data_IF_934177864690
#
_entry.id   IF_934177864690
#
_cell.length_a   1.000
_cell.length_b   1.000
_cell.length_c   1.000
_cell.angle_alpha   90.00
_cell.angle_beta   90.00
_cell.angle_gamma   90.00
#
_symmetry.space_group_name_H-M   'P 1'
#
loop_
_entity.id
_entity.type
_entity.pdbx_description
1 polymer ?
#
# COMPACT_ATOMS: atom_id res chain seq x y z
N UNK A 1 0.87 3.95 25.76
CA UNK A 1 0.91 2.75 25.14
C UNK A 1 -0.54 1.98 24.20
N UNK A 2 -0.88 2.64 23.20
CA UNK A 2 -2.35 2.46 22.96
C UNK A 2 -2.14 0.66 22.14
N UNK A 3 -1.64 0.55 21.49
CA UNK A 3 -1.22 -0.65 20.17
C UNK A 3 -1.56 -1.85 20.95
N UNK A 4 -0.78 -1.93 22.64
CA UNK A 4 -1.19 -3.36 23.43
C UNK A 4 -1.98 -3.71 23.61
N UNK A 5 -3.40 -2.43 23.88
CA UNK A 5 -4.76 -2.96 24.03
C UNK A 5 -5.70 -3.31 23.11
N UNK A 6 -4.95 -3.65 21.69
CA UNK A 6 -5.64 -4.19 20.34
C UNK A 6 -4.69 -5.48 19.71
N UNK A 7 -3.73 -5.90 20.77
CA UNK A 7 -2.88 -7.10 20.39
C UNK A 7 -3.47 -7.86 20.24
N UNK A 8 -5.06 -8.85 20.67
CA UNK A 8 -5.45 -9.34 20.24
C UNK A 8 -6.07 -9.47 18.80
N UNK A 9 -6.39 -8.11 18.30
CA UNK A 9 -6.62 -8.33 16.78
C UNK A 9 -5.60 -8.08 15.74
N UNK A 10 -4.53 -8.23 16.43
CA UNK A 10 -3.51 -8.53 15.76
C UNK A 10 -2.18 -9.85 15.40
N UNK A 11 -1.83 -10.01 14.89
CA UNK A 11 -0.62 -10.96 14.32
C UNK A 11 0.74 -10.97 13.85
N UNK A 12 1.79 -11.23 14.84
CA UNK A 12 3.03 -10.97 14.80
C UNK A 12 3.91 -11.73 13.69
N UNK A 13 4.52 -11.23 12.71
CA UNK A 13 5.16 -12.40 12.17
C UNK A 13 6.49 -11.94 12.22
N UNK A 14 7.11 -13.02 13.01
CA UNK A 14 8.62 -12.63 13.79
C UNK A 14 9.95 -12.86 13.06
N UNK A 15 9.45 -13.66 11.94
CA UNK A 15 10.12 -14.70 10.84
C UNK A 15 10.43 -14.12 9.13
N UNK A 16 9.51 -13.19 9.06
CA UNK A 16 10.43 -12.29 7.75
C UNK A 16 11.70 -12.64 7.52
N UNK A 17 12.25 -12.52 6.35
CA UNK A 17 13.79 -12.69 5.60
C UNK A 17 13.60 -12.32 4.52
N UNK A 18 14.35 -11.88 4.02
CA UNK A 18 14.74 -12.01 2.21
C UNK A 18 16.72 -11.60 2.21
N UNK A 19 16.91 -12.77 1.22
CA UNK A 19 18.74 -12.30 0.84
C UNK A 19 19.00 -11.30 -0.23
N UNK A 20 17.89 -10.22 -0.11
CA UNK A 20 18.44 -8.77 -0.99
C UNK A 20 19.29 -8.17 -0.31
N UNK A 21 20.47 -6.99 -0.52
CA UNK A 21 21.18 -6.42 -0.08
C UNK A 21 19.83 -5.62 0.66
N UNK A 22 20.45 -5.52 2.60
CA UNK A 22 19.45 -4.30 3.49
C UNK A 22 20.11 -2.60 2.61
N UNK A 23 19.79 -2.42 1.42
CA UNK A 23 19.48 -1.15 0.70
C UNK A 23 18.09 -0.74 -0.01
N UNK A 24 17.83 0.66 0.85
CA UNK A 24 16.10 0.97 0.85
C UNK A 24 15.99 0.95 -0.76
N UNK A 25 16.26 0.94 -1.81
CA UNK A 25 15.90 1.02 -2.97
C UNK A 25 15.58 -0.39 -3.12
N UNK A 26 16.65 -1.46 -2.85
CA UNK A 26 16.65 -2.50 -3.87
C UNK A 26 15.61 -3.40 -2.65
N UNK A 27 15.02 -3.02 -1.64
CA UNK A 27 14.44 -4.04 -0.58
C UNK A 27 13.23 -3.26 -0.47
N UNK A 28 13.04 -1.92 -0.71
CA UNK A 28 11.23 -1.36 -1.24
C UNK A 28 10.73 -2.12 -2.69
N UNK A 29 11.31 -1.98 -3.46
CA UNK A 29 11.45 -3.25 -4.90
C UNK A 29 10.90 -4.12 -4.60
N UNK A 30 12.03 -4.96 -3.71
CA UNK A 30 11.50 -6.57 -2.95
C UNK A 30 10.32 -6.41 -2.12
N UNK A 31 10.38 -5.92 -1.09
CA UNK A 31 8.77 -5.94 -0.49
C UNK A 31 7.34 -5.27 -1.03
N UNK A 32 7.71 -4.72 -2.24
CA UNK A 32 6.49 -4.31 -2.97
C UNK A 32 6.28 -5.46 -4.04
N UNK A 33 7.02 -5.92 -4.74
CA UNK A 33 7.00 -6.82 -5.73
C UNK A 33 7.33 -8.99 -5.87
N UNK A 34 7.34 -8.63 -4.18
CA UNK A 34 8.26 -10.17 -4.01
C UNK A 34 9.30 -10.87 -5.18
N UNK A 35 9.72 -9.70 -6.09
CA UNK A 35 10.80 -10.30 -6.80
C UNK A 35 11.78 -9.70 -6.72
N UNK A 36 13.16 -9.99 -6.84
CA UNK A 36 14.32 -9.11 -7.36
C UNK A 36 14.06 -8.34 -8.46
N UNK A 37 14.54 -7.54 -9.02
CA UNK A 37 14.71 -6.76 -10.23
C UNK A 37 15.17 -7.42 -11.43
N UNK A 38 14.16 -7.63 -12.71
CA UNK A 38 14.95 -8.16 -13.82
C UNK A 38 15.10 -7.33 -14.84
N UNK A 39 16.13 -7.47 -16.14
CA UNK A 39 16.00 -7.01 -16.84
C UNK A 39 15.51 -6.82 -17.49
N UNK A 40 14.93 -7.85 -17.33
CA UNK A 40 13.80 -8.32 -18.71
C UNK A 40 12.00 -8.26 -18.22
N UNK A 41 11.98 -7.86 -17.37
CA UNK A 41 10.80 -8.55 -16.44
C UNK A 41 10.25 -7.09 -15.56
N UNK A 42 9.55 -6.24 -15.54
CA UNK A 42 9.31 -5.27 -14.68
C UNK A 42 7.88 -5.81 -13.79
N UNK A 43 8.19 -6.49 -12.76
CA UNK A 43 6.86 -6.88 -11.66
C UNK A 43 5.96 -6.21 -11.44
N UNK A 44 4.87 -6.37 -11.25
CA UNK A 44 3.82 -5.53 -11.22
C UNK A 44 3.89 -5.72 -9.39
N UNK A 45 3.72 -4.42 -8.44
CA UNK A 45 3.58 -4.13 -6.99
C UNK A 45 2.55 -4.61 -6.52
N UNK A 46 2.26 -5.54 -5.35
CA UNK A 46 0.76 -6.01 -5.05
C UNK A 46 -0.19 -5.03 -4.73
N UNK A 47 0.13 -4.16 -4.59
CA UNK A 47 -1.15 -3.09 -4.74
C UNK A 47 -2.12 -2.97 -6.39
N UNK A 48 -1.07 -3.06 -7.50
CA UNK A 48 -1.18 -2.88 -8.92
C UNK A 48 -1.86 -4.65 -9.30
N UNK A 49 -1.65 -5.82 -8.74
CA UNK A 49 -1.85 -6.84 -8.62
C UNK A 49 -3.46 -7.21 -7.84
N UNK A 50 -3.43 -6.69 -7.15
CA UNK A 50 -4.67 -6.65 -6.34
C UNK A 50 -5.81 -5.81 -6.85
N UNK A 51 -5.58 -4.52 -7.92
CA UNK A 51 -6.28 -4.27 -8.67
C UNK A 51 -6.24 -5.08 -9.92
N UNK A 52 -5.86 -5.09 -10.50
CA UNK A 52 -5.98 -6.51 -11.12
C UNK A 52 -6.57 -7.66 -11.19
N UNK A 53 -6.75 -8.10 -10.00
CA UNK A 53 -7.28 -9.07 -9.43
C UNK A 53 -8.76 -9.01 -9.33
N UNK A 54 -9.19 -8.07 -8.40
CA UNK A 54 -10.25 -7.47 -8.13
C UNK A 54 -10.92 -5.68 -8.46
N UNK A 55 -9.98 -5.50 -9.71
CA UNK A 55 -10.79 -4.61 -9.77
C UNK A 55 -11.05 -3.52 -9.04
N UNK A 56 -11.97 -2.19 -9.40
CA UNK A 56 -12.54 -1.25 -8.77
C UNK A 56 -14.00 -1.66 -8.43
N UNK A 57 -14.39 -1.31 -7.15
CA UNK A 57 -15.75 -1.29 -6.73
C UNK A 57 -16.97 -0.19 -7.58
N UNK A 58 -16.43 0.54 -7.59
CA UNK A 58 -16.99 1.33 -8.43
C UNK A 58 -16.58 2.11 -9.39
N UNK A 59 -16.88 2.47 -10.91
CA UNK A 59 -16.30 3.20 -11.79
C UNK A 59 -15.61 4.64 -11.52
N UNK A 60 -16.44 5.76 -10.12
CA UNK A 60 -15.62 6.43 -9.32
C UNK A 60 -14.54 6.61 -8.83
N UNK A 61 -14.63 4.88 -8.37
CA UNK A 61 -13.13 4.83 -6.88
C UNK A 61 -12.38 3.97 -7.32
N UNK A 62 -11.00 4.83 -7.20
CA UNK A 62 -10.04 3.63 -7.87
C UNK A 62 -9.89 2.70 -7.04
N UNK A 63 -8.92 1.38 -7.71
CA UNK A 63 -9.23 -0.04 -6.96
C UNK A 63 -7.56 0.69 -5.61
N UNK A 64 -6.52 1.13 -6.19
CA UNK A 64 -5.25 1.60 -5.64
C UNK A 64 -4.57 3.04 -5.60
N UNK A 65 -4.82 3.43 -4.16
CA UNK A 65 -4.40 4.15 -4.01
C UNK A 65 -3.02 4.48 -3.00
N UNK A 66 -1.99 5.67 -2.77
CA UNK A 66 -1.17 5.97 -2.63
C UNK A 66 -0.82 6.98 -2.03
N UNK A 67 -0.90 7.25 -0.82
CA UNK A 67 -0.72 8.17 0.29
C UNK A 67 0.88 8.67 0.53
N UNK A 68 1.35 9.18 -0.76
CA UNK A 68 2.52 9.66 -1.21
C UNK A 68 3.48 9.49 -2.07
N UNK A 69 5.13 9.92 -2.57
CA UNK A 69 5.80 10.33 -3.69
C UNK A 69 5.19 8.76 -4.57
N UNK A 70 5.53 9.35 -6.35
CA UNK A 70 5.47 7.82 -7.00
C UNK A 70 6.74 7.25 -6.98
N UNK A 71 6.84 6.09 -7.16
CA UNK A 71 7.90 4.99 -7.12
C UNK A 71 7.61 3.96 -7.97
N UNK A 72 8.75 3.60 -8.77
CA UNK A 72 8.75 2.50 -9.89
C UNK A 72 8.57 1.31 -8.78
N UNK A 73 8.43 1.16 -7.93
CA UNK A 73 8.25 -0.11 -7.17
C UNK A 73 7.04 -0.74 -6.60
N UNK A 74 5.86 0.78 -6.63
CA UNK A 74 4.90 0.68 -6.73
C UNK A 74 3.63 0.81 -8.35
N UNK A 75 4.64 0.89 -9.27
CA UNK A 75 4.32 0.60 -10.47
C UNK A 75 3.10 -0.84 -11.26
N UNK A 76 2.44 -0.98 -11.92
CA UNK A 76 1.76 -1.79 -12.33
C UNK A 76 2.64 -2.52 -13.44
N UNK A 77 3.94 -2.41 -13.65
CA UNK A 77 4.57 -3.33 -14.14
C UNK A 77 4.38 -3.73 -15.80
N UNK A 78 4.51 -5.25 -15.97
CA UNK A 78 3.97 -5.66 -17.24
C UNK A 78 2.49 -6.06 -17.35
N UNK A 79 1.30 -5.57 -16.35
CA UNK A 79 -0.11 -5.56 -16.17
C UNK A 79 -0.26 -4.43 -16.49
N UNK A 80 -0.01 -3.14 -16.99
CA UNK A 80 0.12 -2.44 -17.97
C UNK A 80 -0.60 -1.28 -16.98
N UNK A 81 -0.81 0.22 -17.38
CA UNK A 81 -1.46 1.49 -16.60
C UNK A 81 -2.93 1.62 -16.38
N UNK A 82 -3.65 0.57 -16.42
CA UNK A 82 -4.86 0.39 -16.08
C UNK A 82 -4.63 -0.29 -14.63
N UNK A 83 -3.71 -0.86 -13.54
CA UNK A 83 -3.70 -1.33 -12.78
C UNK A 83 -2.82 -0.58 -11.83
N UNK A 84 -2.60 0.60 -12.05
CA UNK A 84 -1.51 1.35 -11.51
C UNK A 84 -2.24 2.56 -10.46
N UNK A 85 -1.33 2.86 -9.72
CA UNK A 85 -2.24 3.86 -7.88
C UNK A 85 -2.61 5.26 -8.90
N UNK A 86 -3.29 5.57 -7.97
CA UNK A 86 -3.74 7.35 -7.55
C UNK A 86 -2.96 7.46 -6.74
N UNK A 87 -1.98 8.75 -7.02
CA UNK A 87 -1.13 9.38 -5.20
C UNK A 87 -1.70 10.55 -5.10
N UNK A 88 -1.66 10.75 -3.94
CA UNK A 88 -1.32 11.91 -3.64
C UNK A 88 -0.60 12.53 -1.99
N UNK A 89 -0.25 13.52 -2.22
CA UNK A 89 1.16 14.04 -1.16
C UNK A 89 0.19 15.00 0.02
N UNK A 90 -0.99 15.78 -0.51
CA UNK A 90 -1.59 16.71 0.30
C UNK A 90 -2.78 16.07 0.42
N UNK A 91 -3.33 15.95 1.87
CA UNK A 91 -4.54 15.37 2.32
C UNK A 91 -5.60 16.14 2.45
N UNK A 92 -5.28 17.52 1.98
CA UNK A 92 -6.74 18.28 2.29
C UNK A 92 -7.07 18.77 0.84
N UNK A 93 -6.23 18.62 -0.23
CA UNK A 93 -6.47 18.77 -1.35
C UNK A 93 -7.05 17.52 -2.40
N UNK A 94 -6.17 16.43 -1.88
CA UNK A 94 -6.68 14.93 -2.37
C UNK A 94 -5.41 14.81 -3.89
N UNK A 95 -5.80 13.70 -4.89
CA UNK A 95 -5.05 14.01 -5.87
C UNK A 95 -4.89 14.80 -6.68
N UNK A 96 -3.83 15.30 -6.67
CA UNK A 96 -3.29 17.02 -7.87
C UNK A 96 -4.03 16.89 -9.36
N UNK A 97 -3.59 15.39 -10.10
CA UNK A 97 -4.31 15.19 -11.24
C UNK A 97 -5.63 14.94 -11.26
N UNK A 98 -6.22 14.84 -10.41
CA UNK A 98 -8.03 14.66 -10.47
C UNK A 98 -8.61 16.21 -10.17
N UNK A 99 -7.96 17.19 -9.15
CA UNK A 99 -8.70 18.26 -9.49
C UNK A 99 -8.42 19.76 -10.52
N UNK A 100 -10.00 19.81 -10.31
CA UNK A 100 -10.37 20.61 -12.01
C UNK A 100 -9.23 21.87 -11.46
N UNK A 101 -8.90 22.76 -12.64
CA UNK A 101 -8.17 23.81 -12.35
C UNK A 101 -9.35 25.07 -12.66
N UNK A 102 -8.95 26.01 -11.28
CA UNK A 102 -9.78 27.30 -10.81
C UNK A 102 -10.26 27.92 -12.22
N UNK A 103 -9.57 28.35 -12.84
CA UNK A 103 -9.95 28.80 -14.68
C UNK A 103 -10.90 27.77 -15.66
N UNK A 104 -11.46 26.37 -15.18
CA UNK A 104 -12.19 25.41 -15.75
C UNK A 104 -12.98 25.28 -15.28
N UNK A 105 -14.47 26.23 -16.07
CA UNK A 105 -15.72 25.74 -15.38
C UNK A 105 -16.26 24.70 -15.87
N UNK A 106 -17.50 24.18 -15.09
CA UNK A 106 -17.95 22.96 -15.99
C UNK A 106 -18.42 23.15 -17.08
N UNK A 107 -18.49 24.10 -17.81
CA UNK A 107 -18.98 24.14 -19.48
C UNK A 107 -17.68 24.13 -20.19
N UNK A 108 -16.84 24.87 -19.57
CA UNK A 108 -15.35 24.52 -20.32
C UNK A 108 -14.82 23.01 -20.36
N UNK A 109 -15.23 22.45 -19.45
CA UNK A 109 -14.99 20.91 -19.00
C UNK A 109 -15.77 20.22 -19.78
N UNK A 110 -16.82 20.71 -19.77
CA UNK A 110 -17.46 19.04 -20.86
C UNK A 110 -17.41 19.43 -22.25
N UNK A 111 -16.92 21.24 -22.62
CA UNK A 111 -16.71 21.67 -24.10
C UNK A 111 -15.28 20.34 -24.41
N UNK A 112 -14.35 20.60 -23.33
CA UNK A 112 -13.02 20.38 -23.67
C UNK A 112 -13.32 18.60 -23.98
N UNK A 113 -14.01 17.80 -22.75
CA UNK A 113 -14.59 16.39 -22.97
C UNK A 113 -15.41 15.91 -23.97
N UNK A 114 -16.18 16.56 -24.48
CA UNK A 114 -16.84 16.49 -25.52
C UNK A 114 -15.34 16.25 -27.17
N UNK A 115 -14.42 17.29 -27.40
CA UNK A 115 -13.81 17.29 -28.27
C UNK A 115 -13.03 16.54 -28.22
N UNK A 116 -12.59 16.05 -26.79
CA UNK A 116 -11.63 14.38 -26.46
C UNK A 116 -12.17 13.74 -26.98
N UNK A 117 -13.49 13.30 -26.85
CA UNK A 117 -14.32 12.18 -27.14
C UNK A 117 -14.60 11.78 -28.21
N UNK A 118 -14.44 12.99 -29.24
CA UNK A 118 -14.68 12.71 -30.56
C UNK A 118 -13.79 12.93 -31.43
N UNK A 119 -12.55 12.95 -31.13
CA UNK A 119 -11.13 12.53 -31.47
C UNK A 119 -10.82 11.31 -31.30
N UNK A 120 -10.88 10.71 -29.88
CA UNK A 120 -10.97 9.26 -29.31
C UNK A 120 -11.90 8.28 -30.11
N UNK A 121 -13.09 8.51 -30.77
CA UNK A 121 -13.83 7.74 -31.43
C UNK A 121 -13.21 7.87 -33.02
N UNK A 122 -13.07 8.85 -33.54
CA UNK A 122 -12.53 8.87 -34.94
C UNK A 122 -11.06 8.14 -35.02
N UNK A 123 -10.23 8.62 -33.69
CA UNK A 123 -8.90 7.11 -33.26
C UNK A 123 -9.11 5.74 -33.42
N UNK A 124 -10.03 5.31 -32.65
CA UNK A 124 -10.51 4.26 -32.43
C UNK A 124 -10.99 3.76 -34.06
N UNK A 125 -11.76 3.84 -34.77
CA UNK A 125 -12.22 4.31 -36.09
C UNK A 125 -10.95 3.93 -36.83
N UNK A 126 -9.89 4.72 -36.77
CA UNK A 126 -9.00 4.80 -37.93
C UNK A 126 -8.14 3.57 -37.69
N UNK A 127 -7.86 3.50 -36.64
CA UNK A 127 -6.88 2.25 -35.79
C UNK A 127 -7.27 1.78 -34.62
N UNK A 128 -8.64 0.21 -35.20
CA UNK A 128 -9.55 -0.57 -34.43
C UNK A 128 -8.36 -1.57 -33.63
N UNK A 129 -6.86 -1.46 -34.47
CA UNK A 129 -6.31 -2.58 -33.59
C UNK A 129 -5.25 -1.66 -32.49
N UNK A 130 -5.40 -0.48 -31.78
CA UNK A 130 -4.40 0.25 -31.43
C UNK A 130 -5.09 -0.01 -30.08
N UNK A 131 -4.59 -1.37 -28.92
CA UNK A 131 -4.69 -0.98 -27.63
C UNK A 131 -4.26 -0.08 -26.84
N UNK A 132 -3.06 0.79 -27.09
CA UNK A 132 -2.65 2.01 -26.20
C UNK A 132 -3.93 2.61 -26.67
N UNK A 133 -4.15 3.07 -27.61
CA UNK A 133 -5.58 4.45 -27.79
C UNK A 133 -6.22 3.88 -26.74
N UNK A 134 -6.70 2.65 -27.00
CA UNK A 134 -8.02 2.84 -26.39
C UNK A 134 -7.89 2.30 -24.80
N UNK A 135 -6.74 1.89 -24.22
CA UNK A 135 -6.55 2.34 -22.66
C UNK A 135 -6.64 3.67 -22.68
N UNK A 136 -5.97 4.56 -23.50
CA UNK A 136 -5.18 5.57 -22.72
C UNK A 136 -7.17 6.50 -22.60
N UNK A 137 -7.88 6.08 -23.50
CA UNK A 137 -9.36 6.94 -23.82
C UNK A 137 -10.19 6.19 -22.08
N UNK A 138 -9.88 5.08 -22.33
CA UNK A 138 -10.85 4.21 -21.02
C UNK A 138 -10.03 4.80 -19.77
N UNK A 139 -8.59 5.32 -19.44
CA UNK A 139 -8.01 5.84 -18.51
C UNK A 139 -8.51 7.82 -18.30
N UNK A 140 -8.78 8.00 -19.26
CA UNK A 140 -8.95 9.66 -19.02
C UNK A 140 -10.51 9.43 -18.47
N UNK A 141 -11.52 8.55 -19.23
CA UNK A 141 -12.68 8.36 -18.69
C UNK A 141 -12.59 8.13 -17.49
N UNK A 142 -12.38 7.05 -16.70
CA UNK A 142 -12.20 7.19 -15.10
C UNK A 142 -11.68 8.45 -14.60
N UNK A 143 -10.58 8.85 -14.86
CA UNK A 143 -9.87 9.83 -14.70
C UNK A 143 -11.16 10.87 -14.39
N UNK A 144 -11.99 11.02 -15.28
CA UNK A 144 -12.82 12.55 -15.43
C UNK A 144 -14.27 12.23 -14.31
N UNK A 145 -14.39 10.67 -14.07
CA UNK A 145 -15.29 10.16 -13.00
C UNK A 145 -14.98 10.23 -11.55
N UNK A 146 -13.27 9.69 -11.56
CA UNK A 146 -12.66 10.27 -10.30
C UNK A 146 -12.62 11.80 -9.95
N UNK A 147 -12.65 12.18 -10.62
CA UNK A 147 -12.90 13.87 -10.46
C UNK A 147 -14.13 14.62 -9.86
N UNK A 148 -15.21 13.68 -10.22
CA UNK A 148 -16.50 13.74 -9.38
C UNK A 148 -16.60 13.87 -7.76
N UNK A 149 -17.77 14.75 -7.84
CA UNK A 149 -17.93 15.05 -5.72
C UNK A 149 -17.83 13.42 -5.11
N UNK A 150 -18.48 12.28 -5.63
CA UNK A 150 -18.54 11.55 -5.00
C UNK A 150 -17.61 11.11 -4.50
N UNK A 151 -15.91 10.77 -5.11
CA UNK A 151 -14.80 10.31 -4.66
C UNK A 151 -14.22 11.21 -3.77
N UNK A 152 -14.01 12.81 -4.41
CA UNK A 152 -13.14 13.96 -4.24
C UNK A 152 -13.96 13.97 -2.43
N UNK A 153 -15.25 14.00 -2.09
CA UNK A 153 -15.92 14.02 -0.45
C UNK A 153 -14.98 12.94 0.13
N UNK A 154 -14.40 11.90 -0.39
CA UNK A 154 -13.18 11.11 0.86
C UNK A 154 -12.25 12.17 1.30
N UNK A 155 -11.75 13.02 0.66
CA UNK A 155 -10.57 13.67 1.19
C UNK A 155 -10.82 14.72 1.90
N UNK A 156 -12.39 15.10 2.54
CA UNK A 156 -12.70 16.08 3.06
C UNK A 156 -12.54 15.79 4.46
N UNK A 157 -11.64 15.56 5.56
CA UNK A 157 -11.58 15.47 6.70
C UNK A 157 -12.37 15.68 7.69
N UNK A 158 -12.38 17.24 7.02
CA UNK A 158 -13.45 18.15 8.31
C UNK A 158 -15.11 17.74 8.86
N UNK A 159 -15.13 16.87 7.63
CA UNK A 159 -16.35 15.72 8.08
C UNK A 159 -16.40 14.85 9.11
N UNK A 160 -14.92 14.60 9.89
CA UNK A 160 -15.21 13.94 10.45
C UNK A 160 -14.72 14.07 11.59
N UNK A 161 -15.63 13.68 13.33
CA UNK A 161 -15.62 14.30 14.22
C UNK A 161 -14.19 14.97 14.58
N UNK A 162 -13.91 16.16 15.27
CA UNK A 162 -13.20 16.85 15.80
C UNK A 162 -12.11 15.46 16.83
N UNK A 163 -12.89 15.13 17.81
CA UNK A 163 -12.37 13.96 18.53
C UNK A 163 -11.37 12.77 17.96
N UNK A 164 -12.03 12.48 17.07
CA UNK A 164 -12.10 11.49 16.07
C UNK A 164 -10.21 11.58 15.64
N UNK A 165 -10.08 12.42 15.19
CA UNK A 165 -9.12 13.29 14.13
C UNK A 165 -8.16 13.52 15.27
N UNK A 166 -7.96 14.16 16.22
CA UNK A 166 -7.57 13.85 17.41
C UNK A 166 -6.81 12.77 17.89
N UNK A 167 -8.01 11.60 18.38
CA UNK A 167 -7.59 10.64 18.55
C UNK A 167 -5.97 9.94 17.49
N UNK A 168 -6.54 10.48 16.35
CA UNK A 168 -5.66 9.83 15.16
C UNK A 168 -4.12 10.28 15.63
N UNK A 169 -4.23 11.68 16.16
CA UNK A 169 -3.00 12.73 16.44
C UNK A 169 -2.53 13.20 15.18
N UNK A 170 -1.06 13.09 14.64
CA UNK A 170 -0.56 13.84 13.80
C UNK A 170 -0.37 13.65 12.20
N UNK A 171 0.29 14.46 11.65
CA UNK A 171 0.48 13.87 10.13
C UNK A 171 -0.30 12.31 9.34
N UNK A 172 0.94 11.38 10.52
CA UNK A 172 0.45 9.84 10.02
C UNK A 172 -0.70 9.70 10.36
N UNK A 173 -1.22 10.25 11.49
CA UNK A 173 -2.48 9.62 12.36
C UNK A 173 -3.64 10.02 10.84
N UNK A 174 -3.50 11.34 10.48
CA UNK A 174 -4.58 11.94 9.37
C UNK A 174 -4.41 11.19 8.03
N UNK A 175 -3.54 10.90 7.58
CA UNK A 175 -3.42 9.65 6.76
C UNK A 175 -3.90 8.59 6.60
N UNK A 176 -3.79 7.68 8.10
CA UNK A 176 -4.43 6.87 8.49
C UNK A 176 -5.83 6.56 8.65
N UNK A 177 -6.11 7.84 9.20
CA UNK A 177 -7.75 8.39 9.09
C UNK A 177 -8.27 8.26 7.62
N UNK A 178 -7.59 9.35 6.79
CA UNK A 178 -7.88 9.39 5.10
C UNK A 178 -8.13 7.83 4.63
N UNK A 179 -6.73 6.51 5.13
CA UNK A 179 -6.88 5.04 4.76
C UNK A 179 -8.34 4.63 4.83
N UNK A 180 -8.80 4.90 6.41
CA UNK A 180 -10.06 4.24 6.75
C UNK A 180 -11.63 4.93 5.89
N UNK A 181 -11.35 6.04 5.66
CA UNK A 181 -12.06 7.00 4.26
C UNK A 181 -12.29 6.39 3.51
N UNK A 182 -11.00 6.09 2.61
CA UNK A 182 -10.76 5.32 1.46
C UNK A 182 -10.98 3.84 1.35
N UNK A 183 -11.24 2.84 1.86
CA UNK A 183 -11.24 1.96 2.55
C UNK A 183 -12.88 1.54 1.95
N UNK A 184 -13.84 2.74 3.05
CA UNK A 184 -15.07 2.57 3.55
C UNK A 184 -15.78 3.38 2.39
N UNK A 185 -14.97 3.91 1.13
CA UNK A 185 -16.04 4.25 -0.20
C UNK A 185 -15.35 3.34 -1.37
N UNK A 186 -14.67 2.22 -0.94
CA UNK A 186 -14.44 1.08 -1.66
C UNK A 186 -13.09 1.07 -2.40
N UNK A 187 -11.97 1.68 -1.94
CA UNK A 187 -10.62 1.38 -2.54
C UNK A 187 -10.45 -0.01 -1.81
N UNK A 188 -9.92 -0.76 -3.28
CA UNK A 188 -9.33 -2.37 -2.62
C UNK A 188 -7.71 -2.41 -1.63
N UNK A 189 -6.83 -1.28 -2.21
CA UNK A 189 -5.71 -0.81 -1.88
C UNK A 189 -5.17 0.58 -1.49
N UNK A 190 -4.86 0.38 -0.22
CA UNK A 190 -4.17 1.42 0.24
C UNK A 190 -2.95 1.62 0.81
N UNK A 191 -1.82 2.57 0.34
CA UNK A 191 -0.36 2.62 0.61
C UNK A 191 -0.73 3.77 1.26
N UNK A 192 -0.22 3.49 2.43
CA UNK A 192 0.52 5.00 3.56
C UNK A 192 1.82 5.07 3.89
N UNK A 193 2.58 5.85 3.38
CA UNK A 193 4.14 6.41 3.91
C UNK A 193 3.67 6.94 4.77
N UNK A 194 4.44 6.66 5.90
CA UNK A 194 4.89 7.22 7.23
C UNK A 194 5.72 8.52 7.03
N UNK A 195 6.44 8.71 6.02
CA UNK A 195 7.61 9.90 6.07
C UNK A 195 7.21 10.29 4.52
N UNK A 196 6.05 11.30 4.41
CA UNK A 196 6.38 12.75 3.50
C UNK A 196 7.50 13.67 4.42
N UNK A 197 7.38 13.86 5.64
CA UNK A 197 8.01 14.90 6.57
C UNK A 197 8.86 14.26 7.37
N UNK A 198 9.83 14.76 8.07
CA UNK A 198 10.98 13.84 8.72
C UNK A 198 10.27 14.40 10.05
N UNK A 199 9.32 14.01 10.65
CA UNK A 199 9.33 14.43 12.51
C UNK A 199 10.30 14.51 13.29
N UNK A 200 11.61 13.68 13.40
CA UNK A 200 13.01 13.36 14.04
C UNK A 200 13.90 13.86 12.94
N UNK A 201 14.02 14.28 11.58
CA UNK A 201 14.78 15.09 10.76
C UNK A 201 15.29 13.82 10.05
N UNK A 202 14.70 12.69 10.17
CA UNK A 202 15.62 11.21 9.05
C UNK A 202 14.42 10.53 9.23
N UNK A 203 13.58 10.66 9.42
CA UNK A 203 12.21 9.16 9.45
C UNK A 203 12.91 7.97 10.15
N UNK A 204 12.16 7.08 9.27
CA UNK A 204 12.53 5.29 10.18
C UNK A 204 13.72 5.11 9.82
N UNK A 205 14.68 5.75 8.68
CA UNK A 205 16.08 5.46 8.73
C UNK A 205 16.98 6.12 9.79
N UNK A 206 16.79 5.68 10.96
CA UNK A 206 17.38 6.29 12.45
C UNK A 206 18.85 5.78 12.43
N UNK A 207 19.79 6.29 11.95
CA UNK A 207 20.96 6.11 12.12
C UNK A 207 21.93 7.22 13.24
N UNK A 208 23.13 7.11 13.74
CA UNK A 208 23.54 8.04 14.83
C UNK A 208 22.57 8.40 15.81
N UNK A 209 22.62 9.89 15.67
CA UNK A 209 21.92 10.58 16.80
C UNK A 209 20.36 10.39 16.68
N UNK A 210 19.95 10.36 15.62
CA UNK A 210 18.46 9.76 14.49
C UNK A 210 17.63 8.94 15.89
N UNK A 211 18.82 7.94 16.05
CA UNK A 211 18.18 6.80 17.00
C UNK A 211 17.96 7.22 18.28
N UNK A 212 18.32 9.09 18.86
CA UNK A 212 17.64 8.80 20.10
C UNK A 212 16.45 10.03 19.97
N UNK A 213 15.85 10.15 18.87
CA UNK A 213 14.37 10.22 18.68
C UNK A 213 13.48 9.26 17.98
N UNK A 214 13.86 7.84 17.73
CA UNK A 214 13.35 6.85 17.10
C UNK A 214 11.74 6.99 18.22
N UNK A 215 11.67 6.93 19.66
CA UNK A 215 10.72 7.23 20.11
C UNK A 215 9.88 8.09 20.02
N UNK A 216 9.66 9.06 18.99
CA UNK A 216 8.33 9.86 18.42
C UNK A 216 7.98 9.60 17.69
N UNK A 217 8.69 8.67 16.17
CA UNK A 217 8.04 7.90 15.70
C UNK A 217 7.17 6.65 16.13
N UNK A 218 8.02 6.01 17.10
CA UNK A 218 7.05 4.99 17.70
C UNK A 218 5.74 5.48 18.59
N UNK A 219 5.65 6.73 19.10
CA UNK A 219 4.71 7.09 19.49
C UNK A 219 3.65 7.70 18.36
N UNK A 220 3.92 8.15 17.26
CA UNK A 220 3.10 8.40 16.10
C UNK A 220 2.43 7.06 15.92
N UNK A 221 3.03 6.38 15.52
CA UNK A 221 2.72 4.46 15.05
C UNK A 221 1.84 3.69 16.40
N UNK A 222 2.32 3.77 17.51
CA UNK A 222 1.41 3.48 18.16
C UNK A 222 0.12 4.27 18.68
N UNK A 223 -0.17 5.42 18.39
CA UNK A 223 -1.50 6.16 18.35
C UNK A 223 -2.47 6.25 17.23
N UNK A 224 -1.86 6.14 15.91
CA UNK A 224 -2.25 6.17 14.61
C UNK A 224 -2.60 4.55 14.61
N UNK A 225 -2.28 3.45 14.49
CA UNK A 225 -2.36 2.28 14.57
C UNK A 225 -3.33 1.66 15.21
N UNK A 226 -3.57 1.72 15.95
CA UNK A 226 -4.36 1.70 17.74
C UNK A 226 -5.67 2.44 17.42
N UNK A 227 -5.71 3.25 17.00
CA UNK A 227 -7.04 4.15 16.61
C UNK A 227 -7.76 3.73 15.44
N UNK A 228 -6.61 3.61 14.03
CA UNK A 228 -7.36 3.07 13.25
C UNK A 228 -7.81 1.48 13.00
N UNK A 229 -7.32 1.03 14.09
CA UNK A 229 -7.67 -0.59 14.50
C UNK A 229 -9.15 -1.14 14.50
N UNK A 230 -8.94 0.23 15.98
CA UNK A 230 -10.80 0.01 16.73
C UNK A 230 -11.52 0.86 15.74
N UNK A 231 -11.19 2.10 14.74
CA UNK A 231 -12.39 2.82 14.21
C UNK A 231 -12.68 1.49 13.06
N UNK A 232 -12.15 0.94 12.38
CA UNK A 232 -12.10 -0.29 11.22
C UNK A 232 -13.20 -1.21 12.27
N UNK A 233 -12.91 -1.41 13.45
CA UNK A 233 -13.64 -1.97 13.97
C UNK A 233 -15.30 -1.85 14.49
N UNK A 234 -14.62 -0.47 14.65
CA UNK A 234 -15.93 0.69 15.27
C UNK A 234 -17.46 0.30 14.03
N UNK A 235 -16.44 0.68 13.03
CA UNK A 235 -17.59 0.75 11.44
C UNK A 235 -17.95 -0.97 10.68
N UNK A 236 -17.63 -2.02 11.32
CA UNK A 236 -17.49 -3.39 11.01
C UNK A 236 -16.63 -3.47 9.99
N UNK A 237 -15.09 -3.10 9.43
CA UNK A 237 -14.79 -3.07 8.42
C UNK A 237 -13.04 -3.74 9.05
N UNK A 238 -13.12 -3.86 9.95
CA UNK A 238 -11.87 -4.54 10.41
C UNK A 238 -12.09 -6.11 10.03
N UNK A 239 -12.66 -7.02 10.06
CA UNK A 239 -12.86 -8.09 9.33
C UNK A 239 -12.85 -8.11 8.16
N UNK A 240 -12.86 -6.96 7.17
CA UNK A 240 -12.71 -7.09 5.79
C UNK A 240 -11.40 -6.43 5.26
N UNK A 241 -11.14 -5.95 6.43
CA UNK A 241 -9.83 -5.58 6.09
C UNK A 241 -8.63 -5.81 6.45
N UNK A 242 -7.55 -5.94 5.62
CA UNK A 242 -6.17 -6.39 6.43
C UNK A 242 -5.39 -5.11 6.68
N UNK A 243 -5.14 -5.08 7.83
CA UNK A 243 -4.50 -3.82 8.05
C UNK A 243 -2.71 -4.42 8.01
N UNK A 244 -1.53 -3.84 7.17
CA UNK A 244 -0.56 -4.70 7.62
C UNK A 244 0.56 -2.99 7.94
N UNK A 245 1.29 -3.26 8.97
CA UNK A 245 2.77 -2.65 9.06
C UNK A 245 3.81 -3.16 8.29
N UNK A 246 4.00 -2.70 7.19
CA UNK A 246 5.07 -3.11 6.41
C UNK A 246 6.31 -2.31 6.53
N UNK A 247 7.54 -2.98 6.55
CA UNK A 247 8.64 -2.34 6.28
C UNK A 247 9.37 -2.93 5.27
N UNK A 248 10.57 -2.41 4.82
CA UNK A 248 11.90 -3.26 3.80
C UNK A 248 12.56 -4.04 4.27
N UNK A 249 13.01 -3.87 6.03
CA UNK A 249 13.91 -4.88 6.49
C UNK A 249 13.91 -4.61 8.29
N UNK A 250 14.32 -4.73 8.41
CA UNK A 250 14.06 -4.44 10.20
C UNK A 250 16.02 -3.98 10.64
N UNK A 251 16.45 -3.77 11.83
CA UNK A 251 17.30 -3.14 12.50
C UNK A 251 18.01 -4.06 13.57
N UNK A 252 19.02 -4.58 13.56
CA UNK A 252 20.23 -5.18 14.34
C UNK A 252 20.04 -4.82 16.07
N UNK A 253 19.84 -5.87 16.65
CA UNK A 253 19.90 -5.82 18.31
C UNK A 253 21.18 -4.82 18.30
N UNK A 254 22.34 -4.74 17.79
CA UNK A 254 23.18 -4.49 18.24
C UNK A 254 23.62 -2.91 17.57
N UNK A 255 23.98 -2.11 18.05
CA UNK A 255 24.72 -0.72 17.49
C UNK A 255 25.76 -0.86 16.87
N UNK A 256 26.07 -0.09 15.72
CA UNK A 256 26.86 0.04 14.94
C UNK A 256 27.89 0.80 15.65
N UNK A 257 29.34 1.25 14.84
CA UNK A 257 30.58 1.85 15.39
C UNK A 257 30.23 3.38 16.02
N UNK A 258 29.58 3.51 15.21
CA UNK A 258 28.95 5.38 15.14
C UNK A 258 27.74 5.69 15.74
N UNK A 259 26.90 4.34 16.77
CA UNK A 259 26.05 4.62 17.91
C UNK A 259 24.54 4.32 17.57
N UNK A 260 24.50 3.87 15.66
CA UNK A 260 23.15 3.81 15.02
C UNK A 260 23.05 2.35 15.18
N UNK A 261 21.94 2.28 14.29
CA UNK A 261 21.66 0.81 14.31
C UNK A 261 21.73 0.50 12.61
N UNK A 262 21.97 -0.20 11.72
CA UNK A 262 22.55 -0.67 10.47
C UNK A 262 21.32 -1.50 9.93
N UNK A 263 20.92 -2.12 8.64
CA UNK A 263 20.10 -2.41 7.98
C UNK A 263 20.17 -3.84 8.19
N UNK A 264 18.74 -4.79 8.34
CA UNK A 264 18.71 -6.22 8.69
C UNK A 264 17.60 -6.64 8.22
N UNK A 265 17.97 -7.61 7.26
CA UNK A 265 16.80 -8.35 6.25
C UNK A 265 17.10 -9.80 6.54
N UNK A 266 17.44 -10.42 7.25
CA UNK A 266 17.63 -11.71 7.74
C UNK A 266 16.74 -11.98 8.74
N UNK A 267 16.17 -10.81 9.70
CA UNK A 267 15.00 -11.35 10.97
C UNK A 267 14.39 -9.74 10.88
N UNK A 268 13.53 -9.65 10.60
CA UNK A 268 12.41 -9.03 10.96
C UNK A 268 10.98 -9.29 10.84
N UNK A 269 10.07 -7.76 11.46
CA UNK A 269 8.55 -8.24 12.28
C UNK A 269 7.97 -7.24 11.40
N UNK A 270 6.80 -7.81 10.65
CA UNK A 270 5.75 -7.11 10.51
C UNK A 270 4.21 -7.87 11.36
N UNK A 271 3.38 -6.97 11.55
CA UNK A 271 2.34 -6.84 12.19
C UNK A 271 0.67 -6.53 10.91
N UNK A 272 -0.05 -7.88 10.99
CA UNK A 272 -0.98 -8.25 10.70
C UNK A 272 -1.94 -8.03 11.52
N UNK A 273 -3.36 -6.88 10.99
CA UNK A 273 -4.56 -6.76 11.89
C UNK A 273 -5.81 -7.10 11.20
N UNK A 274 -6.78 -7.50 11.45
CA UNK A 274 -7.98 -7.56 10.91
C UNK A 274 -8.08 -8.78 8.90
N UNK A 275 -8.98 -8.53 8.57
CA UNK A 275 -8.82 -8.99 7.74
C UNK A 275 -9.64 -10.94 7.72
N UNK A 276 -9.86 -11.12 8.78
CA UNK A 276 -10.69 -12.65 8.90
C UNK A 276 -9.38 -13.13 9.27
N UNK A 277 -8.44 -13.06 9.55
CA UNK A 277 -7.47 -13.74 10.31
C UNK A 277 -7.90 -14.45 11.65
N UNK A 278 -7.00 -15.63 11.59
CA UNK A 278 -6.91 -15.73 12.85
C UNK A 278 -5.87 -15.03 14.16
N UNK A 279 -6.91 -13.90 14.85
CA UNK A 279 -5.80 -12.93 15.83
C UNK A 279 -4.97 -13.93 16.74
N UNK A 280 -4.64 -12.54 17.83
CA UNK A 280 -4.14 -13.13 19.11
C UNK A 280 -2.67 -13.68 19.13
N UNK A 281 -2.02 -13.94 17.73
CA UNK A 281 -1.24 -14.93 18.14
C UNK A 281 0.40 -14.50 17.35
N UNK A 282 1.22 -15.16 17.50
CA UNK A 282 2.81 -14.67 16.81
C UNK A 282 2.93 -15.86 16.08
N UNK A 283 3.31 -15.45 15.07
CA UNK A 283 4.02 -16.82 14.10
C UNK A 283 5.86 -16.37 13.90
N UNK A 284 6.35 -17.23 13.91
CA UNK A 284 7.59 -17.43 14.00
C UNK A 284 8.50 -16.76 14.84
N UNK A 285 9.48 -17.00 15.29
CA UNK A 285 10.74 -16.29 16.20
C UNK A 285 11.84 -16.11 15.55
N UNK A 286 12.49 -15.11 16.20
CA UNK A 286 14.08 -15.16 16.04
C UNK A 286 14.80 -15.58 16.85
N UNK A 287 16.10 -16.09 17.03
CA UNK A 287 17.13 -16.70 18.14
C UNK A 287 17.02 -15.48 19.36
N UNK A 288 17.62 -16.09 20.27
CA UNK A 288 18.03 -15.33 21.43
C UNK A 288 18.38 -13.82 21.38
N UNK A 289 19.43 -13.93 20.11
CA UNK A 289 20.39 -12.60 19.65
C UNK A 289 19.40 -11.62 19.06
N UNK A 290 18.31 -12.03 18.59
CA UNK A 290 17.00 -11.20 17.74
C UNK A 290 17.95 -10.85 16.06
N UNK A 291 18.84 -11.82 15.91
CA UNK A 291 20.15 -11.46 14.80
C UNK A 291 19.44 -12.49 13.66
N UNK A 292 19.10 -13.72 13.92
CA UNK A 292 18.49 -14.96 12.78
C UNK A 292 17.03 -15.13 13.26
N UNK A 293 16.54 -15.72 12.23
CA UNK A 293 15.52 -16.84 12.13
C UNK A 293 15.78 -18.18 12.48
N UNK A 294 14.73 -18.45 14.07
CA UNK A 294 14.63 -19.51 14.80
C UNK A 294 13.58 -20.74 14.16
N UNK A 295 12.24 -19.69 13.74
CA UNK A 295 11.20 -20.69 13.25
C UNK A 295 10.51 -19.64 12.46
N UNK A 296 9.67 -21.25 11.86
CA UNK A 296 8.89 -20.68 10.66
C UNK A 296 9.05 -19.56 10.07
N UNK A 297 10.54 -19.72 8.84
CA UNK A 297 10.92 -18.63 7.75
C UNK A 297 9.69 -18.52 7.04
N UNK A 298 9.56 -17.07 6.78
CA UNK A 298 8.81 -16.58 6.00
C UNK A 298 9.82 -15.38 4.71
N UNK A 299 9.33 -15.97 3.83
CA UNK A 299 9.80 -15.30 2.17
C UNK A 299 9.57 -14.01 2.04
N UNK A 300 9.59 -13.12 1.41
CA UNK A 300 8.46 -11.91 0.39
C UNK A 300 7.66 -12.66 -0.48
N UNK A 301 7.69 -14.02 -0.65
CA UNK A 301 6.79 -14.79 -1.44
C UNK A 301 5.59 -15.44 -0.78
N UNK A 302 6.15 -15.80 -0.19
CA UNK A 302 5.01 -16.51 1.26
C UNK A 302 4.18 -14.90 2.37
N UNK A 303 5.07 -14.27 2.30
CA UNK A 303 4.09 -13.26 2.52
C UNK A 303 3.31 -12.47 1.65
N UNK A 304 3.50 -12.29 0.23
CA UNK A 304 2.30 -12.06 -0.45
C UNK A 304 1.64 -12.27 -0.78
N UNK A 305 1.73 -14.55 -0.82
CA UNK A 305 0.70 -15.27 -0.85
C UNK A 305 0.07 -15.16 0.47
N UNK A 306 0.37 -15.13 1.49
CA UNK A 306 -0.60 -14.55 3.04
C UNK A 306 -1.72 -13.91 2.77
N UNK A 307 -0.92 -12.41 2.32
CA UNK A 307 -1.89 -11.19 1.96
C UNK A 307 -2.92 -11.32 1.17
N UNK A 308 -2.27 -12.35 -0.04
CA UNK A 308 -3.36 -12.79 -1.42
C UNK A 308 -4.79 -13.78 -1.03
N UNK A 309 -4.42 -14.56 -0.04
CA UNK A 309 -5.05 -15.62 0.61
C UNK A 309 -6.08 -15.06 1.33
N UNK A 310 -5.66 -13.68 2.26
CA UNK A 310 -6.60 -12.86 3.10
C UNK A 310 -7.87 -11.91 2.26
N UNK A 311 -7.37 -11.90 1.04
CA UNK A 311 -7.68 -10.96 0.10
C UNK A 311 -8.63 -11.75 -0.81
N UNK A 312 -8.82 -13.36 -0.59
CA UNK A 312 -9.59 -13.97 -1.34
C UNK A 312 -8.99 -14.03 -2.62
N UNK A 313 -7.48 -14.59 -3.08
CA UNK A 313 -7.00 -14.34 -4.15
C UNK A 313 -6.14 -15.85 -4.76
N UNK A 314 -6.73 -16.44 -5.41
CA UNK A 314 -5.49 -17.43 -5.58
C UNK A 314 -3.83 -16.88 -5.56
N UNK A 315 -3.11 -17.48 -4.35
CA UNK A 315 -1.92 -17.29 -4.48
C UNK A 315 -0.90 -17.67 -5.52
N UNK A 316 -1.48 -19.10 -6.29
CA UNK A 316 -0.86 -20.29 -7.06
C UNK A 316 -1.24 -19.54 -8.78
N UNK A 317 -2.34 -18.72 -8.90
CA UNK A 317 -2.48 -18.16 -10.36
C UNK A 317 -1.35 -17.76 -11.13
N UNK A 318 -2.03 -18.01 -11.92
CA UNK A 318 -0.14 -16.78 -13.38
C UNK A 318 -0.98 -15.97 -14.37
N UNK A 319 -0.30 -15.21 -13.71
CA UNK A 319 -0.48 -13.75 -14.47
C UNK A 319 0.19 -13.36 -15.93
N UNK A 320 0.10 -12.86 -16.86
CA UNK A 320 0.77 -13.17 -18.27
C UNK A 320 1.22 -11.75 -18.76
N UNK A 321 2.30 -11.83 -19.37
CA UNK A 321 3.11 -10.87 -19.65
C UNK A 321 2.72 -10.47 -21.16
N UNK A 322 3.10 -9.03 -21.73
CA UNK A 322 2.01 -8.77 -22.90
C UNK A 322 2.71 -9.90 -24.35
N UNK A 323 3.78 -10.41 -23.78
CA UNK A 323 4.24 -11.69 -24.94
C UNK A 323 3.68 -13.26 -24.36
N UNK A 324 2.57 -12.57 -23.53
CA UNK A 324 1.79 -14.40 -23.54
C UNK A 324 2.88 -15.09 -22.34
N UNK A 325 3.91 -14.48 -21.90
CA UNK A 325 4.54 -15.32 -21.07
C UNK A 325 4.11 -15.86 -19.79
N UNK A 326 3.34 -16.93 -18.78
CA UNK A 326 2.85 -17.24 -17.54
C UNK A 326 4.08 -16.78 -16.38
N UNK A 327 3.67 -15.85 -15.70
CA UNK A 327 4.10 -15.55 -14.29
C UNK A 327 4.06 -15.77 -12.86
N UNK A 328 3.89 -16.64 -12.53
CA UNK A 328 3.31 -17.15 -10.83
C UNK A 328 2.96 -15.57 -10.27
N UNK A 329 1.65 -15.41 -9.38
CA UNK A 329 1.49 -14.09 -8.68
C UNK A 329 2.66 -14.00 -7.47
N UNK A 330 2.71 -15.22 -6.98
CA UNK A 330 3.90 -15.01 -5.72
C UNK A 330 5.19 -15.45 -5.86
N UNK A 331 5.89 -15.91 -6.61
CA UNK A 331 6.91 -16.48 -7.24
C UNK A 331 6.98 -18.03 -6.51
N UNK A 332 5.65 -18.96 -6.24
CA UNK A 332 5.41 -20.09 -5.90
C UNK A 332 5.64 -19.97 -4.30
N UNK A 333 5.62 -18.51 -3.58
CA UNK A 333 4.99 -18.24 -2.00
C UNK A 333 4.11 -19.47 -1.50
N UNK A 334 4.01 -19.98 -0.38
CA UNK A 334 2.98 -20.52 0.76
C UNK A 334 2.38 -19.44 1.59
N UNK A 335 1.30 -19.16 1.68
CA UNK A 335 0.64 -18.59 2.57
C UNK A 335 1.03 -19.09 3.94
N UNK A 336 1.12 -18.59 5.41
CA UNK A 336 1.32 -18.92 6.42
C UNK A 336 -0.11 -19.40 6.78
N UNK A 337 -0.08 -20.63 6.56
CA UNK A 337 -1.52 -21.65 6.63
C UNK A 337 -2.31 -21.36 8.17
N UNK A 338 -1.32 -21.15 9.30
CA UNK A 338 -1.95 -21.42 10.29
C UNK A 338 -2.54 -20.02 10.98
N UNK A 339 -2.53 -19.29 10.02
CA UNK A 339 -3.53 -18.02 9.86
C UNK A 339 -5.10 -17.91 9.48
N UNK A 340 -5.13 -18.59 9.26
CA UNK A 340 -6.49 -19.23 8.23
C UNK A 340 -7.00 -20.45 9.24
N UNK A 341 -8.40 -20.14 9.28
CA UNK A 341 -9.86 -21.20 9.56
C UNK A 341 -9.78 -22.14 9.14
#
# INVERSE_FOLDING_TARGET
RQTAAVLDRCVLLRSLSHEQSAEHGAATYLVHTARKPSETVVYPSIGSVVAHQLGPRSESVPPYVVMGYPNIARDPGFLGPQHGYVYLTQLETGPNGLIRPPDVDIARQQRREGLLGAWQKELARRNPADKAAAAQSEISRRGFKMAGPEFMNVFDLAHEPKTLRENYGGEFGQRCLLARRLVQSGVRFVEVSFNLNFINGTGWDTHNEGQRDQHKLIQELDRAFATLVLDLERHKLLEKTLVVIATEFGRPPGFDSRGGRGHQSQGFTSVLAGGGLRSGQVVGATDDGGGKIAEHPLTMPDYHATMYCALGINPHKRLYTPDDRPVPITDFGRPAEKLFA
#
